data_IF_008839313041
#
_entry.id   IF_008839313041
#
_cell.length_a   1.000
_cell.length_b   1.000
_cell.length_c   1.000
_cell.angle_alpha   90.00
_cell.angle_beta   90.00
_cell.angle_gamma   90.00
#
_symmetry.space_group_name_H-M   'P 1'
#
loop_
_entity.id
_entity.type
_entity.pdbx_description
1 polymer ?
#
# COMPACT_ATOMS: atom_id res chain seq x y z
N UNK A 1 11.67 18.34 -5.11
CA UNK A 1 13.38 17.88 -6.10
C UNK A 1 12.65 17.01 -6.86
N UNK A 2 13.64 16.77 -8.01
CA UNK A 2 13.30 15.02 -8.72
C UNK A 2 13.94 14.22 -7.95
N UNK A 3 13.50 12.62 -7.89
CA UNK A 3 14.62 11.80 -7.20
C UNK A 3 15.74 11.57 -8.18
N UNK A 4 16.76 11.07 -6.79
CA UNK A 4 18.25 10.87 -7.62
C UNK A 4 18.08 9.78 -8.85
N UNK A 5 19.43 10.46 -9.44
CA UNK A 5 19.43 9.36 -11.00
C UNK A 5 19.55 8.04 -10.60
N UNK A 6 19.92 7.94 -9.67
CA UNK A 6 20.21 6.37 -8.89
C UNK A 6 19.22 5.95 -8.27
N UNK A 7 18.40 6.48 -7.70
CA UNK A 7 17.12 6.30 -6.84
C UNK A 7 16.44 4.78 -7.56
N UNK A 8 16.50 5.05 -8.67
CA UNK A 8 15.50 3.94 -9.85
C UNK A 8 16.75 2.53 -10.47
N UNK A 9 17.95 2.88 -9.68
CA UNK A 9 18.87 1.78 -10.03
C UNK A 9 18.68 0.24 -9.31
N UNK A 10 18.92 -0.94 -9.77
CA UNK A 10 18.30 -1.84 -9.49
C UNK A 10 17.18 -2.27 -8.04
N UNK A 11 16.13 -1.29 -8.94
CA UNK A 11 14.79 -0.78 -7.98
C UNK A 11 13.89 -1.88 -7.97
N UNK A 12 13.15 -2.23 -6.55
CA UNK A 12 12.82 -3.20 -6.69
C UNK A 12 11.66 -2.51 -5.66
N UNK A 13 10.12 -2.73 -6.18
CA UNK A 13 9.12 -2.33 -5.56
C UNK A 13 8.27 -3.67 -4.81
N UNK A 14 7.75 -3.23 -3.65
CA UNK A 14 6.99 -4.32 -2.92
C UNK A 14 5.83 -3.72 -2.47
N UNK A 15 4.76 -4.30 -2.63
CA UNK A 15 3.42 -3.57 -2.39
C UNK A 15 2.58 -4.68 -1.88
N UNK A 16 1.74 -4.98 -1.04
CA UNK A 16 0.89 -5.87 -0.03
C UNK A 16 0.12 -6.43 -1.36
N UNK A 17 -1.21 -5.83 -2.22
CA UNK A 17 -1.95 -6.23 -2.85
C UNK A 17 -2.17 -6.16 -4.38
N UNK A 18 -2.47 -6.93 -5.20
CA UNK A 18 -2.91 -6.62 -7.01
C UNK A 18 -3.23 -5.26 -6.89
N UNK A 19 -3.13 -4.57 -7.52
CA UNK A 19 -3.77 -2.89 -7.21
C UNK A 19 -2.77 -1.19 -7.29
N UNK A 20 -2.16 -2.31 -5.64
CA UNK A 20 -1.10 -1.09 -4.92
C UNK A 20 -0.16 -0.52 -5.64
N UNK A 21 0.26 -1.19 -6.42
CA UNK A 21 1.53 -0.86 -7.67
C UNK A 21 1.27 0.46 -8.28
N UNK A 22 0.08 0.38 -8.71
CA UNK A 22 -0.67 1.26 -9.74
C UNK A 22 -1.60 2.60 -8.54
N UNK A 23 -1.86 2.29 -7.48
CA UNK A 23 -2.60 3.17 -6.77
C UNK A 23 -1.22 4.27 -6.33
N UNK A 24 -0.24 3.90 -5.83
CA UNK A 24 0.68 4.42 -4.84
C UNK A 24 1.48 4.79 -5.72
N UNK A 25 2.57 4.59 -6.71
CA UNK A 25 3.54 4.23 -7.53
C UNK A 25 3.32 4.73 -8.97
N UNK A 26 2.36 5.10 -9.50
CA UNK A 26 1.72 5.48 -10.60
C UNK A 26 2.77 6.42 -11.47
N UNK A 27 3.35 7.07 -10.99
CA UNK A 27 4.45 8.14 -11.28
C UNK A 27 5.54 7.38 -12.12
N UNK A 28 6.30 6.68 -11.36
CA UNK A 28 7.11 5.88 -11.71
C UNK A 28 7.22 4.36 -11.96
N UNK A 29 6.11 3.94 -11.59
CA UNK A 29 6.00 2.57 -11.70
C UNK A 29 6.64 1.59 -13.41
N UNK A 30 6.31 1.99 -14.57
CA UNK A 30 6.90 1.71 -15.41
C UNK A 30 8.73 2.07 -15.26
N UNK A 31 9.40 2.90 -14.50
CA UNK A 31 10.64 2.37 -14.28
C UNK A 31 11.11 1.44 -13.27
N UNK A 32 10.46 0.99 -12.32
CA UNK A 32 11.09 -0.49 -11.48
C UNK A 32 11.50 -1.88 -12.11
N UNK A 33 12.74 -2.18 -11.92
CA UNK A 33 13.49 -3.34 -12.26
C UNK A 33 12.66 -4.65 -12.44
N UNK A 34 11.50 -4.38 -11.01
CA UNK A 34 11.01 -5.70 -10.47
C UNK A 34 10.26 -5.10 -9.23
N UNK A 35 8.51 -5.67 -9.21
CA UNK A 35 7.93 -5.69 -8.73
C UNK A 35 7.31 -6.78 -8.07
N UNK A 36 7.14 -6.76 -6.51
CA UNK A 36 6.46 -8.04 -6.04
C UNK A 36 5.09 -7.57 -5.32
N UNK A 37 4.34 -8.74 -5.50
CA UNK A 37 2.86 -8.68 -4.95
C UNK A 37 3.23 -9.82 -4.00
N UNK A 38 2.43 -9.25 -2.33
CA UNK A 38 3.19 -10.28 -1.60
C UNK A 38 1.71 -11.28 -0.95
N UNK A 39 0.72 -10.33 -1.15
CA UNK A 39 -0.85 -10.99 -1.06
C UNK A 39 -1.95 -11.45 -2.03
N UNK A 40 -2.41 -12.59 -2.26
CA UNK A 40 -3.06 -12.69 -3.65
C UNK A 40 -4.41 -13.01 -2.79
N UNK A 41 -4.78 -13.86 -2.43
CA UNK A 41 -5.93 -14.15 -1.25
C UNK A 41 -6.88 -13.56 -0.40
N UNK A 42 -7.96 -12.03 -1.12
CA UNK A 42 -8.43 -11.49 -0.15
C UNK A 42 -8.96 -12.24 1.10
N UNK A 43 -9.36 -13.42 1.32
CA UNK A 43 -10.25 -14.20 2.41
C UNK A 43 -11.64 -13.78 1.78
N UNK A 44 -11.85 -13.28 1.20
CA UNK A 44 -13.15 -12.77 1.23
C UNK A 44 -13.98 -13.67 -0.09
N UNK A 45 -13.41 -14.00 -0.70
CA UNK A 45 -13.90 -14.90 -2.44
C UNK A 45 -12.98 -15.01 -3.35
N UNK A 46 -13.13 -16.67 -3.53
CA UNK A 46 -12.71 -17.41 -4.32
C UNK A 46 -12.36 -16.29 -6.20
N UNK A 47 -13.51 -15.93 -5.97
CA UNK A 47 -14.20 -14.94 -7.24
C UNK A 47 -12.90 -13.80 -7.88
N UNK A 48 -12.66 -13.27 -6.56
CA UNK A 48 -11.72 -11.69 -6.53
C UNK A 48 -10.51 -12.81 -6.85
N UNK A 49 -9.92 -13.57 -5.57
CA UNK A 49 -8.48 -14.08 -6.07
C UNK A 49 -8.61 -14.28 -7.56
N UNK A 50 -9.76 -15.20 -8.39
CA UNK A 50 -9.43 -15.07 -9.92
C UNK A 50 -9.10 -14.15 -10.67
N UNK A 51 -10.26 -12.83 -10.39
CA UNK A 51 -10.16 -11.95 -10.66
C UNK A 51 -8.94 -11.01 -10.83
N UNK A 52 -8.17 -11.19 -9.84
CA UNK A 52 -7.02 -10.67 -9.40
C UNK A 52 -5.78 -11.29 -10.15
N UNK A 53 -5.78 -13.11 -10.68
CA UNK A 53 -5.03 -13.45 -11.29
C UNK A 53 -4.77 -13.19 -12.57
N UNK A 54 -6.12 -13.29 -13.16
CA UNK A 54 -6.42 -12.52 -14.61
C UNK A 54 -5.98 -11.33 -14.82
N UNK A 55 -6.20 -10.53 -13.99
CA UNK A 55 -5.82 -9.09 -13.87
C UNK A 55 -4.00 -9.13 -13.92
N UNK A 56 -3.44 -9.73 -13.00
CA UNK A 56 -1.61 -9.75 -13.73
C UNK A 56 -1.45 -10.88 -14.56
N UNK A 57 -2.47 -11.48 -15.19
CA UNK A 57 -2.07 -11.94 -16.99
C UNK A 57 -1.83 -11.20 -17.88
N UNK A 58 -2.90 -9.98 -17.80
CA UNK A 58 -3.03 -9.32 -18.85
C UNK A 58 -2.63 -7.54 -18.31
N UNK A 59 -1.94 -7.63 -16.97
CA UNK A 59 -1.06 -6.28 -16.66
C UNK A 59 0.35 -5.51 -17.72
N UNK A 60 0.14 -4.99 -18.31
CA UNK A 60 1.15 -4.26 -19.14
C UNK A 60 2.92 -4.35 -18.19
N UNK A 61 2.75 -4.78 -17.52
CA UNK A 61 4.35 -4.99 -16.40
C UNK A 61 4.09 -6.25 -16.18
N UNK A 62 3.59 -7.34 -16.49
CA UNK A 62 3.47 -8.55 -16.25
C UNK A 62 4.94 -9.08 -16.03
N UNK A 63 5.69 -8.96 -16.76
CA UNK A 63 6.92 -9.49 -17.44
C UNK A 63 7.82 -9.37 -15.66
N UNK A 64 7.71 -8.17 -15.46
CA UNK A 64 8.30 -7.73 -14.13
C UNK A 64 7.76 -7.94 -12.52
N UNK A 65 6.24 -8.92 -12.65
CA UNK A 65 6.15 -8.93 -11.46
C UNK A 65 6.67 -10.21 -10.99
N UNK A 66 6.78 -9.98 -9.68
CA UNK A 66 6.84 -11.64 -8.92
C UNK A 66 5.87 -11.77 -7.96
N UNK A 67 4.82 -12.48 -8.26
CA UNK A 67 3.70 -12.79 -7.21
C UNK A 67 4.64 -13.74 -5.84
N UNK A 68 4.07 -13.34 -4.79
CA UNK A 68 4.29 -14.53 -3.55
C UNK A 68 3.18 -15.21 -3.36
N UNK A 69 1.92 -14.90 -3.41
CA UNK A 69 0.71 -15.60 -3.56
C UNK A 69 0.74 -15.65 -1.74
N UNK A 70 0.85 -15.26 -1.23
CA UNK A 70 0.62 -15.11 0.28
C UNK A 70 -0.76 -15.01 0.66
N UNK A 71 -1.48 -16.10 1.84
CA UNK A 71 -2.61 -16.20 1.99
C UNK A 71 -2.54 -14.34 2.87
N UNK A 72 -3.39 -13.87 3.18
CA UNK A 72 -3.70 -12.80 3.60
C UNK A 72 -4.27 -13.00 5.39
N UNK A 73 -4.08 -12.37 6.03
CA UNK A 73 -4.68 -12.59 8.01
C UNK A 73 -6.30 -11.88 7.79
N UNK A 74 -6.74 -11.20 6.74
CA UNK A 74 -8.12 -10.82 6.94
C UNK A 74 -7.73 -9.22 7.92
N UNK A 75 -6.63 -8.63 8.49
CA UNK A 75 -6.48 -8.04 8.86
C UNK A 75 -7.01 -6.45 8.75
N UNK A 76 -8.07 -5.99 8.08
CA UNK A 76 -8.32 -4.95 7.27
C UNK A 76 -9.64 -4.60 8.68
N UNK A 77 -9.23 -3.28 9.16
CA UNK A 77 -10.00 -2.58 9.79
C UNK A 77 -9.87 -3.16 11.38
N UNK A 78 -9.13 -4.17 11.63
CA UNK A 78 -9.30 -4.91 13.19
C UNK A 78 -8.21 -3.88 13.86
N UNK A 79 -7.40 -3.22 13.87
CA UNK A 79 -6.89 -2.57 14.48
C UNK A 79 -7.30 -0.98 14.83
N UNK A 80 -7.24 -0.49 16.15
CA UNK A 80 -7.80 0.29 16.92
C UNK A 80 -7.40 1.83 16.19
N UNK A 81 -8.39 1.98 14.97
CA UNK A 81 -7.71 3.11 14.49
C UNK A 81 -8.74 4.03 14.88
N UNK A 82 -8.17 5.82 14.65
CA UNK A 82 -7.58 6.16 14.03
C UNK A 82 -6.12 6.24 15.24
N UNK A 83 -5.54 5.61 16.45
CA UNK A 83 -4.75 5.31 16.88
C UNK A 83 -4.52 4.05 16.92
N UNK A 84 -3.96 3.28 16.46
CA UNK A 84 -3.49 1.91 16.27
C UNK A 84 -2.18 1.43 17.20
N UNK A 85 -1.97 0.52 17.61
CA UNK A 85 -0.89 -0.19 18.60
C UNK A 85 -0.12 -0.25 17.74
N UNK A 86 1.25 0.06 17.16
CA UNK A 86 2.33 -0.19 16.19
C UNK A 86 3.27 -1.69 17.53
N UNK A 87 3.82 -2.74 16.34
CA UNK A 87 4.39 -3.44 16.80
C UNK A 87 5.25 -4.13 15.98
N UNK A 88 6.39 -4.63 15.66
CA UNK A 88 7.26 -5.11 15.15
C UNK A 88 7.16 -5.79 14.20
N UNK A 89 5.58 -6.09 13.47
CA UNK A 89 5.42 -7.28 12.72
C UNK A 89 4.58 -6.46 11.68
N UNK A 90 4.04 -5.16 12.35
CA UNK A 90 3.06 -3.87 11.62
C UNK A 90 2.12 -3.26 12.89
N UNK A 91 0.59 -4.06 12.69
CA UNK A 91 0.19 -3.14 13.93
C UNK A 91 -0.84 -4.40 14.38
N UNK A 92 -0.97 -4.56 15.41
CA UNK A 92 -1.61 -4.96 16.61
C UNK A 92 -3.40 -4.90 16.05
N UNK A 93 -4.14 -6.32 15.57
CA UNK A 93 -5.12 -6.63 15.43
C UNK A 93 -5.85 -6.61 16.91
N UNK A 94 -5.96 -5.52 17.22
CA UNK A 94 -6.80 -5.60 18.96
C UNK A 94 -8.07 -5.94 18.78
N UNK A 95 -9.18 -6.10 17.66
CA UNK A 95 -10.36 -6.72 17.68
C UNK A 95 -10.24 -8.11 17.81
N UNK A 96 -8.95 -9.02 17.50
CA UNK A 96 -9.66 -10.68 17.41
C UNK A 96 -8.05 -10.82 17.57
N UNK A 97 -7.45 -11.85 18.60
CA UNK A 97 -6.51 -12.19 19.04
C UNK A 97 -5.91 -13.21 18.26
N UNK A 98 -6.87 -13.94 17.44
CA UNK A 98 -6.65 -15.36 16.56
C UNK A 98 -5.89 -14.93 15.12
N UNK A 99 -6.90 -13.80 15.14
CA UNK A 99 -6.12 -12.70 13.56
C UNK A 99 -4.95 -11.93 13.96
N UNK A 100 -5.19 -11.37 15.07
CA UNK A 100 -3.08 -10.68 15.56
C UNK A 100 -2.08 -11.81 15.81
N UNK A 101 -2.64 -13.58 15.88
CA UNK A 101 -1.03 -14.31 15.74
C UNK A 101 -1.02 -15.08 14.28
N UNK A 102 -2.21 -14.97 13.49
CA UNK A 102 -2.20 -14.93 12.63
C UNK A 102 -0.76 -14.00 11.39
N UNK A 103 -1.25 -13.19 11.93
CA UNK A 103 -0.72 -11.55 11.21
C UNK A 103 0.32 -11.83 11.47
N UNK A 104 0.82 -12.30 13.24
CA UNK A 104 2.56 -12.42 13.34
C UNK A 104 3.21 -13.36 12.89
N UNK A 105 2.64 -14.28 12.36
CA UNK A 105 3.10 -15.56 11.41
C UNK A 105 3.31 -15.19 10.16
N UNK A 106 1.98 -14.75 9.21
CA UNK A 106 1.98 -13.99 7.93
C UNK A 106 3.52 -12.84 8.13
N UNK A 107 3.90 -12.08 8.80
CA UNK A 107 4.91 -11.05 9.01
C UNK A 107 6.07 -11.92 9.04
N UNK A 108 6.15 -13.06 9.38
CA UNK A 108 7.59 -14.02 9.20
C UNK A 108 7.43 -14.67 7.73
N UNK A 109 6.71 -15.18 7.78
CA UNK A 109 6.40 -16.04 6.04
C UNK A 109 6.66 -15.24 5.18
N UNK A 110 6.21 -13.53 5.13
CA UNK A 110 6.29 -12.42 4.42
C UNK A 110 8.51 -12.00 4.28
N UNK A 111 8.41 -12.02 5.47
CA UNK A 111 10.09 -11.60 5.51
C UNK A 111 10.83 -12.53 4.58
N UNK A 112 10.83 -14.29 5.26
CA UNK A 112 11.03 -15.07 4.68
C UNK A 112 11.52 -15.25 3.07
N UNK A 113 10.20 -14.51 2.66
CA UNK A 113 9.80 -14.62 0.95
C UNK A 113 10.17 -13.22 0.56
N UNK A 114 10.37 -12.41 1.26
CA UNK A 114 10.62 -10.95 0.38
C UNK A 114 12.29 -11.09 0.55
N UNK A 115 13.04 -11.52 1.18
CA UNK A 115 14.48 -11.01 2.02
C UNK A 115 15.65 -11.41 0.44
N UNK A 116 15.15 -12.54 -0.31
CA UNK A 116 15.84 -12.57 -1.34
C UNK A 116 15.89 -11.53 -1.88
N UNK A 117 14.66 -10.89 -2.47
CA UNK A 117 14.81 -9.16 -3.34
C UNK A 117 15.35 -8.04 -2.89
N UNK A 118 14.91 -7.97 -1.56
CA UNK A 118 15.58 -7.11 -0.93
C UNK A 118 17.37 -6.78 -0.90
N UNK A 119 18.05 -7.89 -0.69
CA UNK A 119 19.45 -8.27 -0.81
C UNK A 119 19.93 -7.75 -1.95
N UNK A 120 19.29 -8.27 -3.07
CA UNK A 120 19.50 -8.14 -4.45
C UNK A 120 19.51 -6.64 -4.79
N UNK A 121 18.27 -5.73 -4.51
CA UNK A 121 18.30 -4.41 -4.44
C UNK A 121 19.06 -3.66 -3.95
N UNK A 122 19.39 -2.43 -4.86
CA UNK A 122 20.22 -1.28 -4.49
C UNK A 122 19.38 -0.02 -3.91
N UNK A 123 17.60 0.03 -4.12
CA UNK A 123 16.91 0.87 -4.05
C UNK A 123 15.61 0.03 -3.67
N UNK A 124 14.83 -0.23 -2.67
CA UNK A 124 13.36 -0.57 -2.28
C UNK A 124 12.24 0.48 -1.91
N UNK A 125 11.68 0.20 -3.10
CA UNK A 125 10.10 1.02 -2.81
C UNK A 125 9.15 -0.11 -2.23
N UNK A 126 8.17 0.67 -1.19
CA UNK A 126 7.18 0.10 -0.25
C UNK A 126 5.97 0.93 0.13
N UNK A 127 5.18 0.46 0.57
CA UNK A 127 4.09 1.06 1.09
C UNK A 127 4.45 1.86 2.76
N UNK A 128 3.56 2.97 3.20
CA UNK A 128 4.23 4.04 4.12
C UNK A 128 3.98 3.18 5.27
N UNK A 129 5.24 3.36 6.74
CA UNK A 129 4.54 3.42 8.04
C UNK A 129 3.28 3.06 8.26
N UNK A 130 2.61 4.00 7.78
CA UNK A 130 1.01 4.70 8.33
C UNK A 130 -0.26 3.91 7.31
N UNK A 131 0.39 2.92 6.41
CA UNK A 131 -0.57 2.24 5.48
C UNK A 131 -1.55 3.59 4.72
N UNK A 132 -0.94 4.08 4.15
CA UNK A 132 -1.27 5.00 3.22
C UNK A 132 -2.97 5.68 3.51
N UNK A 133 -3.95 4.84 2.96
CA UNK A 133 -5.43 5.25 3.81
C UNK A 133 -5.61 4.52 5.36
N UNK A 134 -4.52 3.54 5.66
CA UNK A 134 -4.76 3.08 6.68
C UNK A 134 -5.41 1.60 7.08
N UNK A 135 -4.20 0.67 6.11
CA UNK A 135 -4.28 -0.76 5.79
C UNK A 135 -3.33 -1.57 6.35
N UNK A 136 -3.76 -2.29 7.37
CA UNK A 136 -3.04 -3.22 8.60
C UNK A 136 -1.68 -3.43 7.73
N UNK A 137 -2.06 -4.56 6.39
CA UNK A 137 -0.96 -5.38 5.53
C UNK A 137 -0.39 -4.38 5.15
N UNK A 138 -0.69 -3.18 4.55
CA UNK A 138 0.56 -2.40 4.36
C UNK A 138 1.54 -1.65 5.08
N UNK A 139 1.19 -1.63 6.62
CA UNK A 139 1.53 -1.16 7.57
C UNK A 139 2.86 -2.42 7.77
N UNK A 140 2.33 -3.73 7.50
CA UNK A 140 2.70 -4.61 7.51
C UNK A 140 4.07 -4.94 6.91
N UNK A 141 3.70 -4.86 5.59
CA UNK A 141 5.11 -5.09 4.53
C UNK A 141 5.80 -3.93 4.28
N UNK A 142 5.37 -2.54 4.56
CA UNK A 142 6.22 -1.57 5.06
C UNK A 142 7.24 -1.75 6.12
N UNK A 143 6.56 -2.78 7.44
CA UNK A 143 7.68 -2.90 8.54
C UNK A 143 8.68 -4.25 8.23
N UNK A 144 8.21 -5.27 7.72
CA UNK A 144 9.05 -6.16 7.09
C UNK A 144 9.88 -5.82 6.04
N UNK A 145 9.85 -4.95 5.44
CA UNK A 145 10.76 -4.57 4.07
C UNK A 145 12.20 -3.62 4.81
N UNK A 146 11.17 -2.48 5.37
CA UNK A 146 12.19 -1.32 6.77
C UNK A 146 13.28 -2.27 7.13
N UNK A 147 13.00 -3.40 8.11
CA UNK A 147 14.23 -4.28 8.67
C UNK A 147 14.81 -4.47 7.90
N UNK A 148 14.70 -5.32 6.92
CA UNK A 148 15.09 -6.19 5.90
C UNK A 148 15.86 -5.21 5.27
N UNK A 149 16.00 -3.91 4.76
CA UNK A 149 16.44 -2.97 4.06
C UNK A 149 17.93 -2.34 5.35
N UNK A 150 17.30 -2.31 6.72
CA UNK A 150 18.12 -1.55 7.72
C UNK A 150 19.17 -2.60 7.71
N UNK A 151 19.07 -3.93 7.63
CA UNK A 151 20.21 -5.25 7.83
C UNK A 151 20.85 -5.10 6.54
N UNK A 152 20.70 -4.54 5.37
CA UNK A 152 21.52 -4.31 4.39
C UNK A 152 21.64 -2.60 3.90
N UNK A 153 22.45 -2.64 3.07
CA UNK A 153 23.07 -1.47 2.99
C UNK A 153 21.73 -1.10 1.54
N UNK A 154 20.87 -1.23 1.77
CA UNK A 154 19.46 -0.80 0.43
C UNK A 154 18.52 0.02 0.58
N UNK A 155 18.70 1.09 0.10
CA UNK A 155 18.04 2.66 0.22
C UNK A 155 16.16 2.18 0.33
N UNK A 156 15.74 2.38 1.26
CA UNK A 156 14.13 2.55 1.37
C UNK A 156 13.48 3.97 0.86
N UNK A 157 12.55 3.61 0.61
CA UNK A 157 11.50 4.49 -0.17
C UNK A 157 10.26 4.40 0.16
N UNK A 158 9.35 5.59 0.43
CA UNK A 158 7.58 5.33 0.54
C UNK A 158 7.47 6.63 -0.07
N UNK A 159 5.94 6.39 -0.20
CA UNK A 159 5.28 7.28 -1.22
C UNK A 159 4.52 8.19 0.58
N UNK A 160 4.06 9.59 0.10
CA UNK A 160 3.12 10.56 0.87
C UNK A 160 1.69 10.24 0.68
N UNK A 161 0.99 9.08 0.61
CA UNK A 161 -0.03 9.17 0.24
C UNK A 161 -1.16 8.84 2.08
N UNK A 162 -1.88 9.83 2.22
CA UNK A 162 -2.51 9.54 3.77
C UNK A 162 -3.93 9.66 3.80
N UNK A 163 -4.33 9.42 4.34
CA UNK A 163 -6.19 9.22 4.81
C UNK A 163 -6.66 10.30 5.85
N UNK A 164 -7.81 10.17 6.74
CA UNK A 164 -7.98 10.67 7.04
C UNK A 164 -8.35 9.32 8.58
N UNK A 165 -8.50 8.28 8.29
CA UNK A 165 -8.00 7.19 9.04
C UNK A 165 -6.73 6.82 9.63
N UNK A 166 -5.95 7.83 8.67
CA UNK A 166 -4.76 7.10 9.06
C UNK A 166 -3.27 8.63 9.50
N UNK A 167 -4.34 9.65 9.81
CA UNK A 167 -3.48 10.77 9.70
C UNK A 167 -2.73 10.92 10.69
N UNK A 168 -2.94 10.34 12.42
CA UNK A 168 -2.81 10.01 13.31
C UNK A 168 -1.54 9.32 13.28
N UNK A 169 -1.39 7.87 12.89
CA UNK A 169 -0.25 6.97 13.11
C UNK A 169 0.50 8.30 11.91
N UNK A 170 0.62 8.54 10.18
CA UNK A 170 1.49 9.28 10.00
C UNK A 170 1.79 10.74 10.73
N UNK A 171 1.48 11.60 11.88
CA UNK A 171 2.08 12.19 12.16
C UNK A 171 3.05 11.59 13.55
N UNK A 172 2.82 10.52 14.16
CA UNK A 172 3.61 10.01 14.98
C UNK A 172 5.03 9.65 14.74
N UNK A 173 4.89 8.58 13.26
CA UNK A 173 6.22 8.34 12.23
C UNK A 173 6.83 9.69 11.40
N UNK A 174 6.19 11.12 11.34
CA UNK A 174 6.76 12.45 10.77
C UNK A 174 6.92 13.47 11.86
N UNK A 175 7.20 12.58 13.36
CA UNK A 175 8.09 13.36 14.07
C UNK A 175 9.54 12.45 14.24
N UNK A 176 10.27 13.66 13.71
CA UNK A 176 11.62 13.14 13.74
C UNK A 176 11.97 12.85 12.10
N UNK A 177 11.03 12.46 11.60
CA UNK A 177 11.69 12.54 10.14
C UNK A 177 12.35 13.93 9.67
N UNK A 178 13.59 14.16 9.35
CA UNK A 178 14.28 15.49 8.31
C UNK A 178 14.94 14.95 7.36
N UNK A 179 13.84 14.44 5.99
CA UNK A 179 14.69 13.91 5.21
C UNK A 179 14.00 14.88 4.22
N UNK A 180 14.92 15.20 2.91
CA UNK A 180 14.48 15.79 1.67
C UNK A 180 13.00 14.93 0.86
N UNK A 181 11.77 15.18 0.37
CA UNK A 181 11.27 14.71 -0.46
C UNK A 181 11.18 15.33 -2.00
N UNK A 182 11.01 14.18 -2.51
CA UNK A 182 10.76 14.32 -3.82
C UNK A 182 10.04 14.39 -4.72
N UNK A 183 9.67 14.78 -5.69
CA UNK A 183 8.33 15.33 -6.23
C UNK A 183 8.44 14.35 -7.39
N UNK A 184 7.69 13.27 -8.15
CA UNK A 184 7.37 12.81 -9.64
C UNK A 184 5.93 13.13 -10.25
N UNK A 185 6.02 13.78 -11.38
CA UNK A 185 4.56 14.05 -12.36
C UNK A 185 4.25 12.50 -12.32
N UNK A 186 2.65 12.86 -12.13
CA UNK A 186 1.97 11.44 -12.43
C UNK A 186 1.68 11.71 -13.72
N UNK A 187 1.60 10.69 -14.91
CA UNK A 187 0.58 10.61 -16.11
C UNK A 187 -0.61 9.73 -15.78
N UNK A 188 -1.56 10.23 -15.97
CA UNK A 188 -2.90 9.54 -15.49
C UNK A 188 -3.31 8.83 -16.70
N UNK A 189 -2.76 8.90 -17.91
CA UNK A 189 -3.51 8.14 -19.05
C UNK A 189 -2.78 7.41 -19.14
N UNK A 190 -1.03 6.89 -18.39
CA UNK A 190 -0.63 5.61 -18.60
C UNK A 190 -0.63 5.20 -16.93
N UNK A 191 -1.11 5.74 -16.26
CA UNK A 191 -1.50 5.21 -15.01
C UNK A 191 -3.33 4.40 -15.17
N UNK A 192 -4.14 4.93 -15.63
CA UNK A 192 -5.13 4.17 -16.36
C UNK A 192 -5.14 3.01 -17.05
N UNK A 193 -4.03 2.74 -18.04
CA UNK A 193 -3.49 1.82 -19.24
C UNK A 193 -3.49 0.70 -18.03
N UNK A 194 -2.61 0.83 -16.69
CA UNK A 194 -2.32 -0.01 -16.33
C UNK A 194 -3.09 -0.10 -15.39
N UNK A 195 -4.14 0.18 -14.78
CA UNK A 195 -4.89 -0.06 -14.06
C UNK A 195 -6.32 -0.77 -15.02
N UNK A 196 -6.66 -0.35 -16.16
CA UNK A 196 -7.22 -1.16 -16.74
C UNK A 196 -7.50 -2.58 -16.92
N UNK A 197 -6.20 -3.49 -16.76
CA UNK A 197 -6.32 -4.95 -16.35
C UNK A 197 -7.01 -5.22 -15.32
N UNK A 198 -7.16 -4.49 -14.06
CA UNK A 198 -7.75 -4.39 -13.05
C UNK A 198 -9.66 -4.51 -13.21
N UNK A 199 -9.55 -3.50 -13.67
CA UNK A 199 -11.17 -2.80 -13.95
C UNK A 199 -12.13 -3.73 -14.89
N UNK A 200 -11.14 -4.32 -16.44
CA UNK A 200 -12.03 -4.95 -17.12
C UNK A 200 -12.40 -6.63 -16.20
N UNK A 201 -11.13 -7.04 -15.62
CA UNK A 201 -11.30 -8.16 -14.91
C UNK A 201 -11.99 -8.12 -13.42
N UNK A 202 -12.65 -7.15 -13.06
CA UNK A 202 -13.49 -6.70 -12.02
C UNK A 202 -12.41 -7.30 -10.31
N UNK A 203 -11.26 -7.04 -10.73
CA UNK A 203 -10.16 -7.08 -9.35
C UNK A 203 -10.10 -5.77 -8.46
N UNK A 204 -10.66 -4.64 -9.50
CA UNK A 204 -10.35 -3.06 -8.92
C UNK A 204 -11.09 -3.18 -7.75
N UNK A 205 -10.68 -2.78 -6.66
CA UNK A 205 -11.88 -2.91 -5.14
C UNK A 205 -11.29 -1.19 -4.69
N UNK A 206 -11.13 -0.77 -4.71
CA UNK A 206 -10.78 0.58 -4.72
C UNK A 206 -11.94 1.66 -4.81
N UNK A 207 -11.83 2.99 -5.11
CA UNK A 207 -12.71 3.92 -5.49
C UNK A 207 -12.13 3.90 -6.69
N UNK A 208 -13.82 3.64 -7.17
CA UNK A 208 -14.44 3.66 -8.59
C UNK A 208 -13.93 4.25 -9.60
N UNK A 209 -14.01 5.61 -8.85
CA UNK A 209 -13.75 7.16 -9.87
C UNK A 209 -12.43 7.37 -9.34
N UNK A 210 -11.64 6.82 -8.96
CA UNK A 210 -10.19 6.84 -8.50
C UNK A 210 -9.63 8.26 -9.31
N UNK A 211 -9.18 9.11 -8.79
CA UNK A 211 -7.88 10.23 -9.41
C UNK A 211 -6.57 10.06 -8.91
N UNK A 212 -5.63 10.17 -10.00
CA UNK A 212 -4.42 10.20 -9.37
C UNK A 212 -3.80 11.59 -9.43
N UNK A 213 -3.51 11.80 -8.43
CA UNK A 213 -2.38 13.22 -7.96
C UNK A 213 -1.83 13.80 -9.44
N UNK A 214 -1.96 14.69 -9.24
CA UNK A 214 -0.78 15.62 -10.27
C UNK A 214 0.28 15.09 -9.99
N UNK A 215 1.46 15.48 -8.85
CA UNK A 215 2.18 14.94 -8.76
C UNK A 215 2.22 13.43 -7.64
N UNK A 216 3.32 12.66 -7.15
CA UNK A 216 3.68 11.62 -5.82
C UNK A 216 4.83 12.38 -5.27
N UNK A 217 4.97 12.19 -4.26
CA UNK A 217 5.90 12.79 -3.52
C UNK A 217 6.68 11.29 -2.68
N UNK A 218 7.96 10.81 -2.61
CA UNK A 218 8.50 9.86 -2.14
C UNK A 218 9.22 10.66 -1.20
N UNK A 219 10.19 9.91 -0.03
CA UNK A 219 11.15 10.26 0.98
C UNK A 219 11.80 8.94 1.14
N UNK A 220 13.01 9.48 1.34
CA UNK A 220 13.88 8.04 1.13
C UNK A 220 14.04 8.50 3.19
N UNK A 221 13.86 6.93 3.25
CA UNK A 221 14.15 6.07 4.88
C UNK A 221 14.97 6.09 5.37
N UNK A 222 15.39 7.07 6.25
CA UNK A 222 17.01 6.68 6.78
C UNK A 222 16.67 6.83 8.69
N UNK A 223 16.98 5.22 9.03
CA UNK A 223 16.75 4.82 10.14
C UNK A 223 17.45 5.16 11.13
N UNK A 224 18.37 5.55 11.00
CA UNK A 224 19.73 5.41 11.82
C UNK A 224 20.28 7.14 11.92
N UNK A 225 19.72 8.45 11.14
CA UNK A 225 20.37 9.26 11.51
C UNK A 225 19.24 10.65 11.65
N UNK A 226 18.42 10.42 12.83
CA UNK A 226 17.55 11.47 13.27
C UNK A 226 18.75 12.64 13.60
N UNK A 227 18.07 13.84 12.31
CA UNK A 227 18.67 14.88 12.27
C UNK A 227 17.55 15.68 12.87
N UNK A 228 17.64 16.21 14.31
CA UNK A 228 16.57 17.13 14.92
C UNK A 228 16.69 18.34 14.20
N UNK A 229 15.45 19.23 14.01
CA UNK A 229 15.28 20.30 14.01
C UNK A 229 15.56 21.07 12.02
N UNK A 230 14.32 20.11 11.71
CA UNK A 230 13.64 20.80 10.14
C UNK A 230 12.40 20.50 10.49
N UNK A 231 11.48 21.43 10.65
CA UNK A 231 10.30 22.11 10.68
C UNK A 231 9.76 22.50 9.15
N UNK A 232 10.05 21.32 8.25
CA UNK A 232 9.77 21.55 6.60
C UNK A 232 8.40 21.47 6.19
N UNK A 233 7.46 21.63 5.54
CA UNK A 233 6.53 21.14 5.26
C UNK A 233 6.56 20.06 4.68
N UNK A 234 5.73 19.09 4.90
CA UNK A 234 5.48 17.61 4.32
C UNK A 234 4.44 17.28 3.58
N UNK A 235 4.71 17.56 1.88
CA UNK A 235 3.44 17.35 1.05
C UNK A 235 2.82 16.07 1.45
N UNK A 236 1.02 15.75 1.48
CA UNK A 236 0.87 14.75 1.14
C UNK A 236 -0.19 14.66 0.42
N UNK A 237 -0.51 13.21 -0.66
CA UNK A 237 -1.60 13.13 -1.46
C UNK A 237 -2.68 12.63 -0.27
N UNK A 238 -3.83 13.65 0.39
CA UNK A 238 -4.64 13.27 0.90
C UNK A 238 -6.08 12.54 0.09
N UNK A 239 -6.38 11.16 0.36
CA UNK A 239 -7.16 10.20 -0.06
C UNK A 239 -8.85 10.38 1.30
N UNK A 240 -9.59 10.54 0.76
CA UNK A 240 -10.89 10.64 1.48
C UNK A 240 -11.29 9.14 1.73
N UNK A 241 -11.26 8.55 2.52
CA UNK A 241 -11.96 7.10 2.99
C UNK A 241 -13.01 6.85 3.88
N UNK A 242 -14.06 6.28 3.73
CA UNK A 242 -15.23 6.40 4.59
C UNK A 242 -14.86 5.63 5.89
N UNK A 243 -14.46 6.77 6.52
CA UNK A 243 -14.45 6.51 8.42
C UNK A 243 -14.37 7.19 9.45
N UNK A 244 -15.48 6.62 10.21
CA UNK A 244 -16.03 7.31 11.17
C UNK A 244 -15.46 6.62 12.83
N UNK A 245 -14.04 7.81 13.67
CA UNK A 245 -13.62 7.00 14.59
C UNK A 245 -14.29 6.70 15.87
N UNK A 246 -16.03 7.29 15.79
CA UNK A 246 -17.04 7.27 16.55
C UNK A 246 -18.22 6.08 16.18
N UNK A 247 -17.96 5.09 15.22
CA UNK A 247 -18.94 4.56 14.58
C UNK A 247 -18.49 3.01 14.37
N UNK A 248 -17.94 2.55 15.80
CA UNK A 248 -17.66 1.00 16.41
C UNK A 248 -18.29 0.18 16.31
N UNK A 249 -20.06 0.73 15.91
CA UNK A 249 -20.71 -0.62 15.73
C UNK A 249 -21.93 -0.61 14.38
N UNK A 250 -21.95 0.43 13.60
CA UNK A 250 -23.14 0.15 12.67
C UNK A 250 -22.73 -0.98 11.82
N UNK A 251 -23.39 -2.09 11.33
CA UNK A 251 -23.63 -3.36 10.98
C UNK A 251 -23.86 -2.77 9.80
N UNK A 252 -22.48 -3.57 8.39
CA UNK A 252 -22.76 -3.42 6.93
C UNK A 252 -24.00 -3.09 6.17
N UNK A 253 -24.35 -1.89 5.68
CA UNK A 253 -25.74 -2.31 4.63
C UNK A 253 -25.42 -3.48 3.96
N UNK A 254 -26.61 -4.27 4.34
CA UNK A 254 -26.86 -5.79 3.87
C UNK A 254 -26.54 -5.62 1.96
N UNK A 255 -26.16 -6.47 1.40
CA UNK A 255 -25.57 -7.23 0.30
C UNK A 255 -26.76 -6.22 -0.74
N UNK A 256 -27.87 -6.74 -0.11
CA UNK A 256 -30.11 -5.95 -0.85
C UNK A 256 -29.69 -4.34 -0.82
N UNK A 257 -29.16 -3.84 -0.07
CA UNK A 257 -28.83 -2.45 -0.64
C UNK A 257 -27.82 -1.86 -1.30
N UNK A 258 -27.13 -2.81 -1.70
CA UNK A 258 -25.47 -2.50 -3.27
C UNK A 258 -26.27 -3.04 -3.73
N UNK A 259 -27.43 -3.84 -4.43
CA UNK A 259 -27.95 -3.77 -5.25
C UNK A 259 -28.79 -3.03 -5.80
N UNK A 260 -29.59 -2.08 -4.45
CA UNK A 260 -30.51 -1.22 -4.20
C UNK A 260 -30.20 -0.39 -5.35
N UNK A 261 -28.92 0.22 -5.09
CA UNK A 261 -28.38 1.22 -5.41
C UNK A 261 -28.08 0.74 -6.88
N UNK A 262 -27.15 0.10 -7.58
CA UNK A 262 -27.24 -0.62 -9.21
C UNK A 262 -27.89 -0.51 -9.66
N UNK A 263 -29.47 -0.60 -9.51
CA UNK A 263 -30.86 -0.49 -10.14
C UNK A 263 -31.30 0.95 -10.47
N UNK A 264 -30.88 1.61 -9.25
CA UNK A 264 -31.37 3.13 -9.53
C UNK A 264 -30.46 3.78 -11.03
N UNK A 265 -29.19 3.43 -11.23
CA UNK A 265 -28.13 4.04 -11.86
C UNK A 265 -28.90 3.53 -13.41
N UNK A 266 -29.81 2.40 -12.84
CA UNK A 266 -30.29 1.69 -14.99
C UNK A 266 -31.38 1.86 -15.32
N UNK A 267 -31.89 2.76 -14.21
CA UNK A 267 -33.47 3.40 -14.55
C UNK A 267 -33.67 4.63 -15.08
N UNK A 268 -32.63 5.44 -14.52
CA UNK A 268 -32.41 7.05 -15.13
C UNK A 268 -31.61 7.17 -16.53
N UNK A 269 -31.50 6.48 -17.34
CA UNK A 269 -31.14 7.05 -18.81
C UNK A 269 -32.66 7.29 -19.78
#
# INVERSE_FOLDING_TARGET
MQLPSNALDKSLLVVAHPDDEILWFSSIIDRFDEIVICYMDSGHSDELGAARRNSLRDHALRDRITLLDLAQSKSHNISQWPEPEETDYGLKLTKNEDLDRLHVEQARRLRDAVQPFVAAASNVFTHNPWGEYGHEDHVQVYRVVSRLADDSETRLWFGNYVSNKSSRLMRRNLEGLATPYYTMPVNPESARRVADAYVRNGAWTFIDDYQWPACECFVQDHNSQMQAGISAPFPVNYIRVPFDPFMTNRRRPSLARRLWRGLRRRISL
#
